data_IF_394386738768
#
_entry.id   IF_394386738768
#
_cell.length_a   1.000
_cell.length_b   1.000
_cell.length_c   1.000
_cell.angle_alpha   90.00
_cell.angle_beta   90.00
_cell.angle_gamma   90.00
#
_symmetry.space_group_name_H-M   'P 1'
#
loop_
_entity.id
_entity.type
_entity.pdbx_description
1 polymer ?
#
# COMPACT_ATOMS: atom_id res chain seq x y z
N UNK A 1 3.65 -6.23 8.61
CA UNK A 1 5.42 -6.26 9.19
C UNK A 1 5.18 -7.37 10.34
N UNK A 2 5.51 -7.99 10.80
CA UNK A 2 5.87 -9.34 11.47
C UNK A 2 5.53 -8.63 13.16
N UNK A 3 5.22 -9.69 14.20
CA UNK A 3 5.18 -9.05 15.24
C UNK A 3 6.13 -8.99 15.93
N UNK A 4 7.10 -9.80 16.23
CA UNK A 4 8.47 -9.85 16.73
C UNK A 4 9.17 -8.41 15.92
N UNK A 5 9.31 -7.88 14.77
CA UNK A 5 9.96 -6.71 14.14
C UNK A 5 9.15 -5.48 14.42
N UNK A 6 7.87 -5.35 15.01
CA UNK A 6 7.06 -4.31 15.47
C UNK A 6 7.28 -4.08 17.09
N UNK A 7 7.24 -5.41 17.96
CA UNK A 7 7.47 -5.46 19.09
C UNK A 7 9.21 -4.96 19.34
N UNK A 8 10.38 -5.28 18.34
CA UNK A 8 11.68 -4.73 18.15
C UNK A 8 11.61 -3.24 18.12
N UNK A 9 11.02 -2.62 17.02
CA UNK A 9 11.01 -1.17 17.37
C UNK A 9 9.95 -0.10 18.11
N UNK A 10 9.16 -1.18 18.88
CA UNK A 10 8.29 -0.48 20.19
C UNK A 10 9.54 -0.47 21.02
N UNK A 11 10.64 -1.46 21.89
CA UNK A 11 11.78 -1.64 22.73
C UNK A 11 12.47 -0.47 21.87
N UNK A 12 13.33 -0.20 20.89
CA UNK A 12 14.57 0.38 20.61
C UNK A 12 13.93 2.17 20.22
N UNK A 13 12.64 2.06 20.56
CA UNK A 13 12.34 3.52 20.21
C UNK A 13 12.34 3.85 21.82
N UNK A 14 11.91 3.35 22.28
CA UNK A 14 11.26 4.00 24.02
C UNK A 14 10.79 4.84 24.58
N UNK A 15 11.15 5.87 25.13
CA UNK A 15 10.18 6.98 25.34
C UNK A 15 9.92 8.19 23.87
N UNK A 16 10.51 7.59 22.88
CA UNK A 16 10.48 8.27 21.53
C UNK A 16 9.15 7.82 21.14
N UNK A 17 8.07 8.79 20.81
CA UNK A 17 6.60 8.28 19.96
C UNK A 17 7.32 7.90 18.57
N UNK A 18 6.32 6.61 18.25
CA UNK A 18 6.32 5.66 16.68
C UNK A 18 4.85 6.51 16.02
N UNK A 19 5.59 6.78 14.67
CA UNK A 19 4.48 6.96 14.12
C UNK A 19 4.50 5.77 12.94
N UNK A 20 3.30 5.25 13.18
CA UNK A 20 2.87 3.66 12.21
C UNK A 20 1.96 4.37 11.48
N UNK A 21 2.25 4.14 9.90
CA UNK A 21 1.12 4.32 8.67
C UNK A 21 0.67 2.85 8.53
N UNK A 22 -0.51 2.35 9.14
CA UNK A 22 -1.49 1.36 9.17
C UNK A 22 -2.29 1.64 7.90
N UNK A 23 -2.27 2.48 7.18
CA UNK A 23 -3.45 2.48 5.65
C UNK A 23 -3.86 1.20 4.86
N UNK A 24 -3.28 0.44 5.12
CA UNK A 24 -3.14 -1.30 4.34
C UNK A 24 -3.48 -2.13 5.39
N UNK A 25 -3.72 -1.58 6.68
CA UNK A 25 -4.22 -2.66 7.83
C UNK A 25 -5.39 -3.62 7.24
N UNK A 26 -5.98 -4.55 7.24
CA UNK A 26 -7.22 -5.10 6.01
C UNK A 26 -6.82 -5.53 5.12
N UNK A 27 -5.66 -5.19 4.55
CA UNK A 27 -6.02 -6.20 3.20
C UNK A 27 -4.38 -6.96 3.19
N UNK A 28 -4.71 -7.84 3.81
CA UNK A 28 -3.67 -9.43 4.11
C UNK A 28 -3.84 -10.37 3.32
N UNK A 29 -3.51 -11.31 2.89
CA UNK A 29 -3.44 -12.53 2.21
C UNK A 29 -2.66 -13.36 2.76
N UNK A 30 -2.13 -13.23 3.56
CA UNK A 30 -1.67 -14.13 4.88
C UNK A 30 -1.57 -14.06 6.27
N UNK A 31 -1.45 -14.87 6.75
CA UNK A 31 -1.24 -14.40 9.02
C UNK A 31 -2.46 -13.53 9.19
N UNK A 32 -1.67 -12.95 10.36
CA UNK A 32 -3.55 -11.58 10.63
C UNK A 32 -2.51 -10.31 11.09
N UNK A 33 -3.37 -9.36 10.76
CA UNK A 33 -3.04 -7.91 10.95
C UNK A 33 -2.97 -7.53 12.88
N UNK A 34 -1.36 -6.60 12.61
CA UNK A 34 -1.46 -6.19 13.46
C UNK A 34 -0.70 -4.29 13.75
N UNK A 35 -1.25 -4.12 14.87
CA UNK A 35 -0.93 -2.89 14.67
C UNK A 35 -0.19 -2.75 15.90
N UNK A 36 1.34 -1.37 15.72
CA UNK A 36 2.07 -1.01 16.76
C UNK A 36 1.33 -0.71 18.38
N UNK A 37 0.49 -0.56 18.43
CA UNK A 37 -0.55 -0.36 19.34
C UNK A 37 -0.29 -1.74 20.42
N UNK A 38 -0.03 -3.07 19.75
CA UNK A 38 0.00 -4.28 20.31
C UNK A 38 1.37 -4.40 21.57
N UNK A 39 2.06 -3.55 20.86
CA UNK A 39 3.34 -3.30 21.65
C UNK A 39 3.99 -1.59 22.37
N UNK A 40 3.23 -0.79 22.01
CA UNK A 40 3.05 0.38 22.80
C UNK A 40 2.46 1.52 23.01
N UNK A 41 2.07 1.88 23.99
CA UNK A 41 1.10 2.89 23.67
C UNK A 41 1.68 4.54 23.42
N UNK A 42 2.89 4.76 23.57
CA UNK A 42 3.92 5.63 22.80
C UNK A 42 3.58 5.89 21.40
N UNK A 43 2.56 5.82 20.79
CA UNK A 43 2.18 5.96 19.17
C UNK A 43 1.27 6.33 18.31
N UNK A 44 1.13 7.27 17.38
CA UNK A 44 0.26 7.82 16.41
C UNK A 44 0.11 6.64 15.63
N UNK A 45 -1.34 6.52 14.97
CA UNK A 45 -1.44 5.13 13.91
C UNK A 45 -2.10 6.44 12.75
N UNK A 46 -1.61 6.28 11.69
CA UNK A 46 -2.33 7.07 10.78
C UNK A 46 -2.57 5.73 10.13
N UNK A 47 -4.44 5.87 9.56
CA UNK A 47 -4.79 4.53 9.26
C UNK A 47 -6.28 5.66 8.44
N UNK A 48 -7.37 4.56 7.50
CA UNK A 48 -8.35 5.45 7.24
C UNK A 48 -9.06 4.42 5.69
N UNK A 49 -10.21 5.32 5.13
CA UNK A 49 -10.85 4.59 4.48
C UNK A 49 -10.92 4.29 3.36
N UNK A 50 -9.32 4.97 2.78
CA UNK A 50 -9.25 4.85 1.37
C UNK A 50 -8.82 3.25 0.67
N UNK A 51 -7.77 2.83 1.43
CA UNK A 51 -7.37 1.10 0.71
C UNK A 51 -8.29 -0.03 1.35
N UNK A 52 -8.93 -0.12 2.50
CA UNK A 52 -10.03 -1.14 2.83
C UNK A 52 -10.88 -1.22 2.68
N UNK A 53 -11.52 -0.07 2.14
CA UNK A 53 -12.82 0.61 2.02
C UNK A 53 -13.24 0.95 0.39
N UNK A 54 -11.99 1.20 -0.08
CA UNK A 54 -11.88 1.34 -1.67
C UNK A 54 -12.70 2.69 -1.81
N UNK A 55 -12.49 3.56 -0.73
CA UNK A 55 -12.86 5.32 -0.45
C UNK A 55 -11.90 6.52 -0.72
N UNK A 56 -11.37 5.76 -2.22
CA UNK A 56 -10.04 6.87 -2.04
C UNK A 56 -10.60 8.35 -2.43
N UNK A 57 -11.49 8.84 -3.44
CA UNK A 57 -11.84 9.42 -3.27
C UNK A 57 -12.62 10.33 -2.34
N UNK A 58 -13.52 9.77 -1.60
CA UNK A 58 -13.80 9.96 -0.28
C UNK A 58 -12.82 11.22 0.49
N UNK A 59 -11.44 10.77 0.54
CA UNK A 59 -10.91 11.53 1.03
C UNK A 59 -10.75 11.60 2.77
N UNK A 60 -11.14 10.64 3.21
CA UNK A 60 -11.53 10.14 4.76
C UNK A 60 -10.59 9.28 5.74
N UNK A 61 -9.87 9.93 6.30
CA UNK A 61 -8.78 9.48 7.05
C UNK A 61 -9.04 9.56 8.90
N UNK A 62 -8.24 8.45 9.69
CA UNK A 62 -8.06 9.27 10.75
C UNK A 62 -6.60 9.01 11.59
N UNK A 63 -6.70 9.67 12.46
CA UNK A 63 -5.27 9.01 13.75
C UNK A 63 -5.66 9.05 14.91
N UNK A 64 -5.27 7.47 15.36
CA UNK A 64 -5.06 7.33 17.10
C UNK A 64 -3.95 8.03 17.52
N UNK A 65 -4.06 8.36 18.57
CA UNK A 65 -3.10 9.18 19.35
C UNK A 65 -3.13 8.70 20.86
N UNK A 66 -2.17 9.17 21.71
CA UNK A 66 -2.11 9.48 23.37
C UNK A 66 -2.69 10.19 23.72
N UNK A 67 -3.71 10.12 24.29
CA UNK A 67 -4.70 11.44 24.80
C UNK A 67 -4.32 12.70 25.01
N UNK A 68 -3.29 13.04 25.76
CA UNK A 68 -2.10 14.11 26.14
C UNK A 68 -2.00 14.91 24.46
N UNK A 69 -2.05 14.04 23.46
CA UNK A 69 -2.38 14.62 22.20
C UNK A 69 -3.29 14.95 21.44
N UNK A 70 -4.35 14.94 21.90
CA UNK A 70 -5.79 14.97 21.46
C UNK A 70 -6.29 16.14 21.31
N UNK A 71 -6.10 17.09 22.21
CA UNK A 71 -6.37 18.36 22.21
C UNK A 71 -5.28 19.20 20.87
N UNK A 72 -4.29 19.38 21.38
CA UNK A 72 -3.14 20.33 20.18
C UNK A 72 -3.65 19.28 18.55
N UNK A 73 -3.87 17.86 18.31
CA UNK A 73 -4.25 17.50 17.60
C UNK A 73 -5.50 18.41 16.88
N UNK A 74 -6.37 18.43 17.72
CA UNK A 74 -7.78 18.86 17.63
C UNK A 74 -7.52 20.75 16.87
N UNK A 75 -6.37 21.33 17.55
CA UNK A 75 -6.68 22.61 17.26
C UNK A 75 -5.94 22.51 16.33
N UNK A 76 -4.40 22.10 15.71
CA UNK A 76 -4.32 21.77 14.67
C UNK A 76 -4.80 21.37 13.31
N UNK A 77 -5.91 20.40 13.50
CA UNK A 77 -7.22 20.20 12.20
C UNK A 77 -8.34 21.58 12.56
N UNK A 78 -8.20 21.78 13.33
CA UNK A 78 -8.93 23.08 13.32
C UNK A 78 -8.87 24.00 12.42
N UNK A 79 -7.55 24.61 12.91
CA UNK A 79 -7.04 25.77 12.12
C UNK A 79 -6.38 25.82 10.28
N UNK A 80 -6.38 24.33 10.22
CA UNK A 80 -5.61 24.27 8.94
C UNK A 80 -6.46 23.49 7.94
N UNK A 81 -7.68 22.57 8.37
CA UNK A 81 -8.54 21.74 8.08
C UNK A 81 -10.20 22.20 7.83
N UNK A 82 -10.57 23.30 9.33
CA UNK A 82 -11.15 23.31 9.63
C UNK A 82 -12.13 21.62 10.43
N UNK A 83 -12.71 21.56 8.91
CA UNK A 83 -13.16 19.95 9.59
C UNK A 83 -13.27 18.73 8.51
N UNK A 84 -12.91 17.46 8.36
CA UNK A 84 -13.62 16.79 7.11
C UNK A 84 -15.47 16.60 6.89
N UNK A 85 -15.12 16.66 5.61
CA UNK A 85 -16.67 17.19 5.09
C UNK A 85 -18.07 16.04 5.91
N UNK A 86 -19.09 16.54 5.96
CA UNK A 86 -19.64 15.85 7.05
C UNK A 86 -21.08 14.61 6.63
N UNK A 87 -20.70 14.59 5.04
CA UNK A 87 -21.11 13.28 4.52
C UNK A 87 -20.55 12.14 3.83
N UNK A 88 -19.07 12.79 4.40
CA UNK A 88 -18.12 11.32 4.40
C UNK A 88 -17.60 10.97 5.62
N UNK A 89 -18.26 11.65 6.64
CA UNK A 89 -18.26 11.27 7.69
C UNK A 89 -19.33 9.88 7.83
N UNK A 90 -20.64 10.37 7.32
CA UNK A 90 -21.45 9.40 7.34
C UNK A 90 -20.97 8.24 6.37
N UNK A 91 -20.86 8.25 5.69
CA UNK A 91 -20.13 7.23 4.88
C UNK A 91 -19.07 6.40 5.44
N UNK A 92 -18.02 7.07 6.29
CA UNK A 92 -17.26 6.50 7.05
C UNK A 92 -17.79 5.46 8.25
N UNK A 93 -19.10 5.88 8.94
CA UNK A 93 -19.62 5.27 9.68
C UNK A 93 -20.21 4.19 8.94
N UNK A 94 -21.41 4.27 8.05
CA UNK A 94 -21.67 3.17 7.40
C UNK A 94 -20.58 1.70 6.82
N UNK A 95 -19.40 2.20 6.12
CA UNK A 95 -18.44 1.45 6.37
C UNK A 95 -17.96 0.55 7.62
N UNK A 96 -17.85 1.11 8.58
CA UNK A 96 -17.50 0.23 10.28
C UNK A 96 -18.44 -0.55 10.59
N UNK A 97 -19.65 0.02 10.52
CA UNK A 97 -21.09 -0.46 10.76
C UNK A 97 -21.43 -1.56 9.96
N UNK A 98 -21.07 -1.53 8.51
CA UNK A 98 -21.66 -2.61 7.85
C UNK A 98 -21.48 -3.47 7.39
N UNK A 99 -21.79 -4.24 6.93
CA UNK A 99 -21.15 -6.02 6.51
C UNK A 99 -19.46 -5.63 6.16
N UNK A 100 -19.01 -7.13 6.63
CA UNK A 100 -17.32 -6.79 6.42
C UNK A 100 -17.29 -7.57 4.75
N UNK A 101 -18.15 -8.31 4.13
CA UNK A 101 -18.47 -9.22 3.55
C UNK A 101 -17.41 -8.86 1.90
N UNK A 102 -18.20 -7.15 1.28
CA UNK A 102 -17.40 -6.89 1.02
C UNK A 102 -15.81 -6.81 0.55
N UNK A 103 -15.55 -6.50 1.94
CA UNK A 103 -13.92 -6.49 2.33
C UNK A 103 -13.31 -7.71 2.07
N UNK A 104 -13.81 -8.51 2.49
CA UNK A 104 -12.90 -9.84 2.26
C UNK A 104 -13.63 -10.83 1.05
N UNK A 105 -14.38 -10.26 0.11
CA UNK A 105 -14.03 -10.18 -1.37
C UNK A 105 -13.15 -9.92 -2.08
N UNK A 106 -12.95 -8.30 -1.90
CA UNK A 106 -12.22 -7.86 -2.21
C UNK A 106 -10.22 -8.01 -2.34
N UNK A 107 -10.47 -8.50 -0.62
CA UNK A 107 -9.07 -9.10 -0.21
C UNK A 107 -8.91 -10.54 -1.46
N UNK A 108 -9.70 -11.43 -1.52
CA UNK A 108 -9.55 -12.32 -2.51
C UNK A 108 -9.88 -12.28 -3.89
N UNK A 109 -10.36 -10.91 -4.37
CA UNK A 109 -9.71 -10.57 -6.08
C UNK A 109 -8.27 -10.05 -5.77
N UNK A 110 -7.55 -9.77 -4.68
CA UNK A 110 -6.32 -9.24 -4.50
C UNK A 110 -5.71 -9.95 -4.98
N UNK A 111 -6.18 -11.07 -4.11
CA UNK A 111 -5.40 -12.24 -4.06
C UNK A 111 -5.31 -12.74 -5.23
N UNK A 112 -6.00 -13.11 -6.00
CA UNK A 112 -5.82 -13.71 -6.72
C UNK A 112 -5.17 -12.57 -8.42
N UNK A 113 -5.33 -11.66 -7.98
CA UNK A 113 -4.54 -10.84 -8.98
C UNK A 113 -2.84 -10.94 -8.52
N UNK A 114 -2.58 -10.78 -7.28
CA UNK A 114 -1.36 -11.11 -7.34
C UNK A 114 -0.67 -12.25 -7.20
N UNK A 115 -1.33 -13.51 -7.49
CA UNK A 115 -0.53 -14.01 -7.61
C UNK A 115 -0.51 -14.92 -8.82
N UNK A 116 -1.83 -14.32 -9.81
CA UNK A 116 -1.20 -13.63 -11.22
C UNK A 116 -0.02 -12.80 -11.98
N UNK A 117 0.08 -11.96 -11.00
CA UNK A 117 1.18 -10.79 -12.00
C UNK A 117 2.21 -11.48 -10.72
N UNK A 118 2.55 -11.99 -9.98
CA UNK A 118 3.83 -12.86 -9.46
C UNK A 118 4.29 -13.69 -10.51
N UNK A 119 3.50 -14.48 -10.76
CA UNK A 119 3.98 -15.39 -11.66
C UNK A 119 4.10 -14.96 -12.95
N UNK A 120 3.38 -14.00 -13.48
CA UNK A 120 3.78 -13.14 -14.92
C UNK A 120 4.97 -12.72 -14.72
N UNK A 121 5.45 -11.85 -13.79
CA UNK A 121 6.72 -11.22 -13.90
C UNK A 121 7.78 -12.25 -13.56
N UNK A 122 8.02 -13.25 -12.23
CA UNK A 122 8.66 -14.17 -13.00
C UNK A 122 8.90 -14.85 -14.29
N UNK A 123 8.16 -15.23 -14.85
CA UNK A 123 8.58 -15.61 -16.27
C UNK A 123 8.93 -14.77 -17.18
N UNK A 124 8.80 -13.50 -17.22
CA UNK A 124 9.17 -12.58 -17.87
C UNK A 124 10.99 -12.48 -17.18
N UNK A 125 10.77 -12.66 -16.25
CA UNK A 125 12.32 -12.60 -15.63
C UNK A 125 12.73 -11.58 -15.02
N UNK A 126 11.48 -10.45 -14.38
CA UNK A 126 11.66 -9.79 -13.26
C UNK A 126 11.99 -10.38 -12.08
N UNK A 127 12.91 -10.12 -10.81
CA UNK A 127 13.33 -10.65 -9.69
C UNK A 127 12.55 -10.40 -8.55
N UNK A 128 11.55 -11.58 -7.98
CA UNK A 128 10.96 -11.12 -6.68
C UNK A 128 11.41 -11.15 -5.57
N UNK A 129 12.01 -10.38 -4.91
CA UNK A 129 12.97 -10.83 -3.59
C UNK A 129 11.99 -11.30 -2.58
N UNK A 130 10.70 -10.48 -2.42
CA UNK A 130 9.67 -10.51 -1.28
C UNK A 130 8.84 -10.66 -2.08
N UNK A 131 7.37 -11.84 -1.74
CA UNK A 131 6.33 -11.81 -2.42
C UNK A 131 5.58 -11.02 -1.63
N UNK A 132 4.62 -10.05 -1.97
CA UNK A 132 3.77 -8.84 -1.15
C UNK A 132 2.70 -10.06 -0.44
N UNK A 133 2.85 -10.41 1.34
CA UNK A 133 1.66 -10.70 2.38
C UNK A 133 0.83 -9.90 2.48
N UNK A 134 0.53 -8.62 1.93
CA UNK A 134 -0.49 -7.59 1.91
C UNK A 134 -0.57 -6.66 0.94
N UNK A 135 -1.38 -5.23 0.88
CA UNK A 135 -1.31 -4.32 0.31
C UNK A 135 -2.03 -4.69 -1.18
N UNK A 136 -1.61 -4.20 -2.36
CA UNK A 136 -2.12 -4.02 -3.68
C UNK A 136 -0.94 -3.75 -5.02
N UNK A 137 0.59 -4.09 -4.65
CA UNK A 137 2.06 -3.85 -5.03
C UNK A 137 2.66 -4.87 -4.93
N UNK A 138 3.20 -4.93 -5.71
CA UNK A 138 5.03 -5.85 -5.85
C UNK A 138 5.83 -5.28 -6.45
N UNK A 139 6.84 -5.02 -5.64
CA UNK A 139 8.41 -4.37 -6.02
C UNK A 139 9.47 -5.30 -7.05
N UNK A 140 9.72 -5.67 -7.82
CA UNK A 140 10.04 -6.48 -8.29
C UNK A 140 11.27 -5.84 -9.08
N UNK A 141 12.37 -6.24 -9.45
CA UNK A 141 14.09 -6.07 -9.55
C UNK A 141 13.70 -6.20 -11.33
N UNK A 142 14.55 -4.89 -11.56
CA UNK A 142 14.24 -5.04 -12.99
C UNK A 142 15.25 -4.79 -13.23
N UNK A 143 16.71 -5.18 -12.88
CA UNK A 143 18.35 -4.74 -13.51
C UNK A 143 18.60 -5.63 -14.46
N UNK A 144 18.56 -6.67 -15.05
CA UNK A 144 18.32 -7.30 -15.70
C UNK A 144 18.01 -6.50 -17.11
N UNK A 145 16.89 -5.55 -17.37
CA UNK A 145 16.39 -4.69 -18.40
C UNK A 145 16.99 -3.26 -18.18
N UNK A 146 17.66 -2.76 -17.02
CA UNK A 146 18.30 -1.67 -17.19
C UNK A 146 18.07 -0.81 -15.63
N UNK A 147 19.39 -0.94 -15.39
CA UNK A 147 19.89 -0.20 -14.05
C UNK A 147 19.25 1.16 -13.83
N UNK A 148 18.71 1.81 -14.31
CA UNK A 148 18.24 3.32 -14.38
C UNK A 148 16.43 3.12 -14.48
N UNK A 149 15.66 3.04 -12.92
CA UNK A 149 14.13 2.60 -12.91
C UNK A 149 13.57 3.41 -13.69
N UNK A 150 13.97 4.76 -13.15
CA UNK A 150 13.29 5.97 -14.02
C UNK A 150 13.17 6.34 -15.66
N UNK A 151 14.05 5.90 -16.31
CA UNK A 151 14.27 5.48 -17.75
C UNK A 151 13.81 4.31 -18.17
N UNK A 152 13.70 3.33 -17.24
CA UNK A 152 12.56 2.03 -17.79
C UNK A 152 11.34 1.96 -17.51
N UNK A 153 11.04 2.74 -16.67
CA UNK A 153 9.49 3.05 -16.30
C UNK A 153 9.09 4.27 -17.86
N UNK A 154 9.53 4.88 -18.04
CA UNK A 154 9.12 6.10 -19.07
C UNK A 154 8.66 4.94 -20.38
N UNK A 155 10.29 4.00 -20.58
CA UNK A 155 9.78 3.67 -21.95
C UNK A 155 8.90 2.38 -21.89
N UNK A 156 8.67 1.81 -20.40
CA UNK A 156 7.53 1.10 -20.85
C UNK A 156 6.10 1.83 -20.87
N UNK A 157 6.39 2.88 -20.22
CA UNK A 157 5.11 3.76 -20.81
C UNK A 157 4.71 4.12 -22.06
N UNK A 158 5.93 4.24 -22.62
CA UNK A 158 6.01 4.94 -23.74
C UNK A 158 5.76 4.17 -24.90
N UNK A 159 6.30 3.06 -25.03
CA UNK A 159 6.49 1.77 -26.09
C UNK A 159 5.45 0.40 -26.11
N UNK A 160 4.88 0.67 -24.74
CA UNK A 160 4.14 -0.64 -23.82
C UNK A 160 2.41 -0.05 -23.52
N UNK A 161 2.80 1.44 -23.28
CA UNK A 161 1.47 2.06 -23.04
C UNK A 161 0.83 1.23 -21.38
N UNK A 162 1.95 0.98 -20.78
CA UNK A 162 1.85 0.52 -19.57
C UNK A 162 2.51 1.49 -18.09
N UNK A 163 1.77 2.35 -17.30
CA UNK A 163 2.11 3.21 -16.11
C UNK A 163 2.52 2.10 -15.22
N UNK A 164 3.61 2.17 -14.89
CA UNK A 164 4.50 1.53 -13.72
C UNK A 164 5.45 2.69 -12.91
N UNK A 165 5.41 2.51 -11.31
CA UNK A 165 6.01 3.51 -10.88
C UNK A 165 7.84 3.05 -10.77
N UNK A 166 8.77 3.96 -10.84
CA UNK A 166 10.10 3.61 -10.80
C UNK A 166 10.53 3.30 -9.19
N UNK A 167 11.39 2.63 -8.88
CA UNK A 167 12.07 1.95 -7.22
C UNK A 167 12.58 3.62 -7.14
N UNK A 168 13.46 4.38 -7.89
CA UNK A 168 14.07 5.35 -7.55
C UNK A 168 12.99 6.45 -6.55
N UNK A 169 11.67 6.07 -6.55
CA UNK A 169 10.49 7.51 -5.77
C UNK A 169 10.56 6.61 -4.80
N UNK A 170 11.14 5.65 -4.05
CA UNK A 170 10.93 5.62 -3.33
C UNK A 170 12.36 4.94 -1.62
N UNK A 171 13.59 5.43 -2.67
CA UNK A 171 14.75 5.97 -2.26
C UNK A 171 15.87 5.50 -2.90
N UNK A 172 17.09 5.53 -2.63
CA UNK A 172 18.12 4.81 -3.21
C UNK A 172 18.16 3.26 -2.99
N UNK A 173 17.87 3.13 -2.17
CA UNK A 173 17.73 1.60 -1.89
C UNK A 173 16.98 1.00 -2.85
N UNK A 174 16.05 1.22 -3.83
CA UNK A 174 15.02 0.56 -4.70
C UNK A 174 15.09 1.33 -5.89
N UNK A 175 16.51 1.73 -6.02
CA UNK A 175 17.12 1.82 -7.78
C UNK A 175 17.06 0.47 -8.46
N UNK A 176 17.00 0.21 -9.57
CA UNK A 176 16.71 -1.51 -10.35
C UNK A 176 15.47 -1.65 -10.62
N UNK A 177 14.96 -1.53 -9.64
CA UNK A 177 13.06 -1.86 -8.89
C UNK A 177 12.12 -1.46 -9.71
N UNK A 178 11.32 -1.83 -10.21
CA UNK A 178 9.89 -1.27 -10.49
C UNK A 178 8.61 -1.78 -9.60
N UNK A 179 7.55 -0.58 -9.07
CA UNK A 179 6.85 -1.28 -8.23
C UNK A 179 5.37 -1.41 -9.64
N UNK A 180 4.75 -2.68 -9.37
CA UNK A 180 3.66 -2.67 -9.93
C UNK A 180 2.52 -2.63 -9.38
N UNK A 181 1.45 -1.90 -9.62
CA UNK A 181 0.01 -2.75 -9.06
C UNK A 181 -0.67 -3.10 -9.58
N UNK A 182 -1.60 -4.12 -8.93
CA UNK A 182 -2.77 -4.96 -9.41
C UNK A 182 -3.54 -4.24 -8.75
N UNK A 183 -4.23 -3.17 -8.13
CA UNK A 183 -5.05 -2.76 -7.75
C UNK A 183 -5.89 -2.15 -9.30
N UNK A 184 -6.31 -3.14 -10.06
CA UNK A 184 -6.72 -3.08 -11.55
C UNK A 184 -7.56 -4.26 -12.10
N UNK A 185 -8.62 -4.39 -12.72
CA UNK A 185 -9.01 -5.20 -13.54
C UNK A 185 -8.33 -6.13 -14.05
N UNK A 186 -8.80 -7.70 -13.82
CA UNK A 186 -8.00 -8.65 -14.08
C UNK A 186 -7.39 -8.76 -15.60
N UNK A 187 -8.06 -8.42 -16.92
CA UNK A 187 -8.06 -8.04 -18.12
C UNK A 187 -7.10 -7.06 -18.07
N UNK A 188 -6.75 -6.09 -17.37
CA UNK A 188 -6.15 -5.07 -17.77
C UNK A 188 -5.00 -5.18 -17.38
N UNK A 189 -4.61 -6.13 -16.05
CA UNK A 189 -3.48 -6.70 -15.82
C UNK A 189 -2.82 -7.74 -16.54
N UNK A 190 -3.96 -8.84 -17.55
CA UNK A 190 -3.22 -9.32 -18.41
C UNK A 190 -2.75 -8.85 -19.53
N UNK A 191 -3.44 -7.53 -20.20
CA UNK A 191 -3.20 -6.74 -21.20
C UNK A 191 -2.05 -5.86 -20.91
N UNK A 192 -1.26 -5.63 -19.52
CA UNK A 192 -0.43 -4.40 -19.60
C UNK A 192 0.71 -5.76 -19.12
N UNK A 193 0.21 -7.01 -18.77
CA UNK A 193 2.17 -7.90 -18.75
C UNK A 193 2.09 -8.35 -19.70
N UNK A 194 1.39 -8.75 -21.31
CA UNK A 194 1.12 -9.09 -22.12
C UNK A 194 2.46 -8.16 -23.28
N UNK A 195 1.87 -6.89 -23.28
CA UNK A 195 2.60 -5.33 -23.68
C UNK A 195 3.65 -5.39 -22.92
N UNK A 196 4.06 -5.72 -21.90
CA UNK A 196 5.33 -5.41 -20.83
C UNK A 196 6.24 -6.57 -21.91
N UNK A 197 5.82 -7.76 -21.98
CA UNK A 197 6.77 -8.93 -22.34
C UNK A 197 6.83 -9.05 -23.82
N UNK A 198 6.12 -8.09 -24.48
CA UNK A 198 6.22 -7.56 -25.90
C UNK A 198 7.36 -6.46 -26.40
N UNK A 199 7.25 -5.98 -25.50
CA UNK A 199 8.14 -4.73 -25.22
C UNK A 199 10.12 -4.92 -25.00
N UNK A 200 9.75 -5.77 -23.69
CA UNK A 200 11.20 -6.32 -23.39
C UNK A 200 11.71 -7.58 -24.63
N UNK A 201 10.81 -8.18 -25.21
CA UNK A 201 11.31 -9.38 -26.24
C UNK A 201 11.08 -9.53 -27.40
N UNK A 202 10.07 -8.53 -27.84
CA UNK A 202 9.42 -8.17 -29.20
C UNK A 202 10.13 -7.75 -30.04
#
# INVERSE_FOLDING_TARGET
MYPETMRGIAEAAGKVPVISDEIYQGLIYKGKDHSILEFTDNAFILNGFSKLYAMTGWRLGYLIAPTEYIRPLQKLQQNFFICTNSFVQHAGVAALRGTQEHVKEMVATYDKRRRYILKRLKGIGFGIKSEPEGAYYVLANAGEFGPDSLVLSRHILEEAGVAVTPGIDFGDGAEGYIRFSYANGMENIRKGMDRIEKYLFG
#
